data_IF_036846524748
#
_entry.id   IF_036846524748
#
_cell.length_a   1.000
_cell.length_b   1.000
_cell.length_c   1.000
_cell.angle_alpha   90.00
_cell.angle_beta   90.00
_cell.angle_gamma   90.00
#
_symmetry.space_group_name_H-M   'P 1'
#
loop_
_entity.id
_entity.type
_entity.pdbx_description
1 polymer ?
#
# COMPACT_ATOMS: atom_id res chain seq x y z
N UNK A 1 -25.41 -36.30 -71.43
CA UNK A 1 -26.46 -35.28 -70.93
C UNK A 1 -26.28 -34.86 -68.98
N UNK A 2 -25.45 -33.66 -69.71
CA UNK A 2 -26.75 -32.34 -69.33
C UNK A 2 -26.90 -32.61 -67.80
N UNK A 3 -26.44 -32.18 -67.01
CA UNK A 3 -26.85 -30.77 -66.70
C UNK A 3 -26.71 -30.27 -64.93
N UNK A 4 -25.40 -29.04 -64.63
CA UNK A 4 -26.04 -27.90 -64.08
C UNK A 4 -25.51 -28.25 -61.94
N UNK A 5 -24.67 -27.41 -61.45
CA UNK A 5 -24.06 -27.43 -59.87
C UNK A 5 -25.20 -26.96 -59.00
N UNK A 6 -25.21 -27.60 -57.96
CA UNK A 6 -26.32 -27.26 -56.65
C UNK A 6 -25.24 -26.64 -55.80
N UNK A 7 -25.39 -25.16 -55.55
CA UNK A 7 -25.08 -24.54 -54.67
C UNK A 7 -25.34 -24.95 -53.08
N UNK A 8 -23.93 -25.44 -52.32
CA UNK A 8 -24.11 -25.36 -50.89
C UNK A 8 -23.57 -24.27 -50.14
N UNK A 9 -24.17 -24.01 -48.93
CA UNK A 9 -24.39 -22.55 -48.41
C UNK A 9 -23.12 -22.43 -47.21
N UNK A 10 -22.01 -21.14 -47.13
CA UNK A 10 -21.20 -20.63 -46.16
C UNK A 10 -21.38 -21.12 -44.92
N UNK A 11 -21.04 -21.59 -43.99
CA UNK A 11 -21.30 -21.65 -42.72
C UNK A 11 -20.32 -20.38 -42.17
N UNK A 12 -21.02 -19.34 -41.59
CA UNK A 12 -20.56 -18.56 -40.72
C UNK A 12 -19.93 -18.46 -39.45
N UNK A 13 -18.59 -18.51 -38.48
CA UNK A 13 -18.60 -18.89 -37.42
C UNK A 13 -19.05 -16.95 -36.53
N UNK A 14 -19.40 -17.58 -35.53
CA UNK A 14 -20.16 -16.43 -34.47
C UNK A 14 -19.04 -15.43 -33.83
N UNK A 15 -19.17 -14.41 -34.59
CA UNK A 15 -18.14 -13.65 -33.34
C UNK A 15 -19.19 -13.33 -32.45
N UNK A 16 -18.48 -12.98 -31.30
CA UNK A 16 -19.14 -12.52 -30.28
C UNK A 16 -17.61 -11.83 -29.34
N UNK A 17 -16.89 -11.33 -29.65
CA UNK A 17 -15.88 -10.65 -28.96
C UNK A 17 -16.75 -9.39 -28.24
N UNK A 18 -17.01 -9.75 -26.67
CA UNK A 18 -17.63 -8.03 -26.05
C UNK A 18 -16.46 -7.37 -25.90
N UNK A 19 -16.24 -6.52 -26.97
CA UNK A 19 -15.14 -5.76 -26.28
C UNK A 19 -15.66 -4.75 -25.35
N UNK A 20 -14.97 -4.80 -24.44
CA UNK A 20 -14.76 -3.81 -23.23
C UNK A 20 -14.81 -2.39 -23.73
N UNK A 21 -15.84 -1.56 -24.12
CA UNK A 21 -15.35 0.20 -24.04
C UNK A 21 -14.72 0.49 -22.45
N UNK A 22 -13.87 1.09 -22.97
CA UNK A 22 -12.74 1.89 -21.48
C UNK A 22 -13.75 3.42 -21.82
N UNK A 23 -14.57 3.12 -21.11
CA UNK A 23 -14.91 4.73 -20.84
C UNK A 23 -14.18 5.78 -20.42
N UNK A 24 -13.38 6.94 -21.09
CA UNK A 24 -12.55 8.03 -20.67
C UNK A 24 -13.37 8.59 -19.33
N UNK A 25 -12.50 9.27 -18.55
CA UNK A 25 -13.01 10.30 -17.30
C UNK A 25 -13.22 11.43 -17.99
N UNK A 26 -12.83 11.66 -18.91
CA UNK A 26 -13.34 13.43 -19.95
C UNK A 26 -14.86 12.88 -19.62
N UNK A 27 -15.35 12.48 -19.53
CA UNK A 27 -16.82 12.17 -20.33
C UNK A 27 -17.77 11.59 -19.11
N UNK A 28 -17.29 12.14 -17.55
CA UNK A 28 -18.19 12.12 -16.79
C UNK A 28 -19.28 13.14 -16.29
N UNK A 29 -20.30 13.55 -15.81
CA UNK A 29 -21.38 14.34 -15.83
C UNK A 29 -21.29 14.92 -14.71
N UNK A 30 -20.70 16.22 -14.73
CA UNK A 30 -20.85 17.57 -14.13
C UNK A 30 -21.79 17.73 -13.21
N UNK A 31 -22.73 17.24 -13.46
CA UNK A 31 -24.20 17.03 -12.45
C UNK A 31 -24.68 15.81 -12.40
N UNK A 32 -25.26 15.88 -11.05
CA UNK A 32 -25.38 14.58 -10.35
C UNK A 32 -27.19 14.43 -10.53
N UNK A 33 -28.25 13.56 -10.86
CA UNK A 33 -29.43 13.77 -10.88
C UNK A 33 -30.24 14.13 -9.57
N UNK A 34 -31.24 15.04 -9.97
CA UNK A 34 -32.05 15.26 -8.36
C UNK A 34 -32.55 14.20 -7.48
N UNK A 35 -32.33 14.32 -6.03
CA UNK A 35 -32.03 13.46 -5.38
C UNK A 35 -33.49 12.61 -4.83
N UNK A 36 -35.02 13.15 -5.49
CA UNK A 36 -36.53 13.04 -5.32
C UNK A 36 -36.99 12.20 -6.15
N UNK A 37 -36.48 11.27 -7.22
CA UNK A 37 -37.01 9.83 -7.75
C UNK A 37 -36.24 8.53 -7.94
N UNK A 38 -36.19 7.68 -7.49
CA UNK A 38 -35.45 6.71 -7.94
C UNK A 38 -35.30 6.56 -9.42
N UNK A 39 -34.42 6.18 -10.16
CA UNK A 39 -34.67 6.33 -11.94
C UNK A 39 -34.92 4.79 -11.76
N UNK A 40 -35.21 4.14 -12.87
CA UNK A 40 -35.19 1.95 -12.96
C UNK A 40 -33.78 2.47 -12.96
N UNK A 41 -32.91 1.45 -12.14
CA UNK A 41 -31.90 1.99 -11.84
C UNK A 41 -31.42 0.32 -11.77
N UNK A 42 -30.82 -0.63 -12.53
CA UNK A 42 -30.46 -1.85 -12.58
C UNK A 42 -29.66 -2.14 -11.71
N UNK A 43 -29.15 -2.67 -10.59
CA UNK A 43 -28.64 -3.45 -9.83
C UNK A 43 -27.83 -3.89 -10.64
N UNK A 44 -26.20 -3.49 -10.58
CA UNK A 44 -25.13 -4.75 -11.64
C UNK A 44 -24.22 -5.25 -10.61
N UNK A 45 -24.12 -5.13 -9.34
CA UNK A 45 -23.41 -5.75 -8.37
C UNK A 45 -23.49 -5.10 -6.81
N UNK A 46 -23.11 -5.83 -6.06
CA UNK A 46 -22.22 -5.09 -4.60
C UNK A 46 -20.82 -5.34 -4.66
N UNK A 47 -19.80 -4.51 -3.96
CA UNK A 47 -18.69 -4.66 -3.93
C UNK A 47 -18.19 -3.79 -2.83
N UNK A 48 -16.58 -3.46 -2.45
CA UNK A 48 -16.12 -3.07 -1.46
C UNK A 48 -15.21 -1.48 -2.16
N UNK A 49 -15.15 -0.46 -1.45
CA UNK A 49 -14.25 0.32 -2.61
C UNK A 49 -13.66 1.59 -1.08
N UNK A 50 -12.64 2.35 -2.22
CA UNK A 50 -12.52 3.38 -1.22
C UNK A 50 -12.64 4.31 -1.66
N UNK A 51 -12.74 5.71 -0.78
CA UNK A 51 -13.05 7.13 -1.31
C UNK A 51 -11.64 7.34 -1.83
N UNK A 52 -11.99 8.54 -2.75
CA UNK A 52 -10.95 8.46 -3.55
C UNK A 52 -11.18 10.04 -3.42
N UNK A 53 -12.18 10.93 -3.36
CA UNK A 53 -12.50 12.13 -3.25
C UNK A 53 -14.02 12.52 -2.99
N UNK A 54 -14.44 13.45 -1.84
CA UNK A 54 -16.04 13.44 -2.23
C UNK A 54 -15.91 15.25 -1.65
N UNK A 55 -16.87 15.57 -2.49
CA UNK A 55 -17.25 17.31 -3.06
C UNK A 55 -18.42 17.19 -2.16
N UNK A 56 -18.94 18.54 -1.94
CA UNK A 56 -20.58 18.68 -1.23
C UNK A 56 -21.53 17.84 -1.55
N UNK A 57 -22.03 17.51 -2.57
CA UNK A 57 -22.93 16.62 -3.25
C UNK A 57 -22.66 15.47 -3.59
N UNK A 58 -21.14 14.89 -4.12
CA UNK A 58 -21.46 14.16 -4.23
C UNK A 58 -19.74 13.64 -4.05
N UNK A 59 -19.60 11.94 -4.06
CA UNK A 59 -17.75 11.53 -4.06
C UNK A 59 -18.00 10.62 -4.74
N UNK A 60 -16.44 9.83 -5.08
CA UNK A 60 -16.17 8.73 -6.07
C UNK A 60 -15.15 8.23 -5.16
N UNK A 61 -15.96 6.64 -5.50
CA UNK A 61 -14.99 5.37 -4.40
C UNK A 61 -14.62 4.93 -5.75
N UNK A 62 -13.18 4.16 -5.48
CA UNK A 62 -12.96 3.06 -6.35
C UNK A 62 -13.01 1.89 -5.57
N UNK A 63 -13.50 1.22 -7.13
CA UNK A 63 -13.77 -0.46 -6.53
C UNK A 63 -13.17 -1.50 -7.57
N UNK A 64 -12.66 -3.02 -6.58
CA UNK A 64 -11.84 -3.45 -7.66
C UNK A 64 -12.51 -4.01 -9.10
N UNK A 65 -13.84 -4.28 -8.84
CA UNK A 65 -14.62 -4.77 -10.05
C UNK A 65 -15.44 -3.77 -10.65
N UNK A 66 -15.63 -2.15 -10.46
CA UNK A 66 -16.42 -1.69 -11.53
C UNK A 66 -15.99 -0.21 -11.49
N UNK A 67 -14.36 -0.15 -11.54
CA UNK A 67 -13.44 1.12 -11.27
C UNK A 67 -13.93 2.54 -10.44
N UNK A 68 -13.37 3.33 -10.79
CA UNK A 68 -14.51 4.34 -10.32
C UNK A 68 -15.95 4.76 -10.54
N UNK A 69 -16.54 4.85 -9.32
CA UNK A 69 -17.83 4.91 -8.81
C UNK A 69 -18.57 6.19 -8.22
N UNK A 70 -19.39 6.93 -8.96
CA UNK A 70 -20.14 8.04 -8.15
C UNK A 70 -21.11 7.65 -7.06
N UNK A 71 -20.70 8.53 -5.76
CA UNK A 71 -20.90 8.33 -4.39
C UNK A 71 -21.99 9.33 -4.33
N UNK A 72 -23.23 9.36 -4.69
CA UNK A 72 -24.42 10.90 -4.36
C UNK A 72 -24.70 10.42 -3.00
N UNK A 73 -24.84 11.98 -2.56
CA UNK A 73 -24.66 12.16 -0.77
C UNK A 73 -26.05 11.42 -0.41
N UNK A 74 -27.19 10.96 -1.17
CA UNK A 74 -28.56 10.82 -0.79
C UNK A 74 -28.11 8.57 -0.67
N UNK A 75 -26.85 8.63 -1.10
CA UNK A 75 -26.38 6.99 -1.02
C UNK A 75 -25.11 6.89 0.82
N UNK A 76 -25.27 8.00 1.29
CA UNK A 76 -24.82 8.13 2.34
C UNK A 76 -25.27 7.29 3.55
N UNK A 77 -25.12 6.68 4.63
CA UNK A 77 -25.75 6.67 6.06
C UNK A 77 -26.61 7.74 6.91
N UNK A 78 -27.17 7.31 7.20
CA UNK A 78 -27.81 8.46 7.84
C UNK A 78 -27.53 9.20 8.85
N UNK A 79 -27.64 10.58 8.51
CA UNK A 79 -26.79 11.66 9.61
C UNK A 79 -25.15 12.10 8.91
N UNK A 80 -24.71 11.04 7.95
CA UNK A 80 -23.77 12.10 7.20
C UNK A 80 -23.80 12.44 5.79
N UNK A 81 -23.26 13.62 6.03
CA UNK A 81 -22.95 14.27 4.99
C UNK A 81 -21.95 14.40 3.97
N UNK A 82 -20.81 13.48 4.25
CA UNK A 82 -19.58 13.57 3.65
C UNK A 82 -18.69 12.19 4.30
N UNK A 83 -17.95 11.78 3.04
CA UNK A 83 -17.00 10.16 3.21
C UNK A 83 -15.51 11.01 3.47
N UNK A 84 -15.03 10.05 4.36
CA UNK A 84 -13.21 10.89 4.25
C UNK A 84 -12.48 10.42 3.68
N UNK A 85 -11.59 10.88 2.63
CA UNK A 85 -10.70 10.29 1.85
C UNK A 85 -9.70 8.85 2.48
N UNK A 86 -9.81 8.36 1.98
CA UNK A 86 -8.91 6.62 2.18
C UNK A 86 -10.08 5.98 3.02
N UNK A 87 -11.35 6.64 3.51
CA UNK A 87 -12.43 5.48 4.13
C UNK A 87 -12.76 4.37 2.91
N UNK A 88 -12.32 3.09 3.92
CA UNK A 88 -12.88 1.82 3.36
C UNK A 88 -14.89 1.68 2.99
N UNK A 89 -15.52 1.44 2.01
CA UNK A 89 -17.17 1.41 2.27
C UNK A 89 -17.33 -0.06 1.35
N UNK A 90 -18.53 -0.38 1.68
CA UNK A 90 -19.53 -1.35 1.00
C UNK A 90 -20.48 -0.51 0.14
N UNK A 91 -20.63 -0.73 -0.78
CA UNK A 91 -21.73 -0.23 -1.70
C UNK A 91 -22.28 -1.36 -2.73
N UNK A 92 -23.61 -0.98 -3.23
CA UNK A 92 -24.55 -1.33 -4.25
C UNK A 92 -23.96 -0.72 -5.38
N UNK A 93 -23.70 -1.14 -6.62
CA UNK A 93 -23.47 -0.70 -7.92
C UNK A 93 -24.70 -0.98 -8.58
N UNK A 94 -25.13 0.39 -8.96
CA UNK A 94 -25.97 0.34 -10.15
C UNK A 94 -25.56 1.15 -11.03
N UNK A 95 -26.65 0.77 -12.37
CA UNK A 95 -25.84 1.13 -13.77
C UNK A 95 -27.22 2.56 -14.59
N UNK A 96 -26.54 3.35 -14.06
CA UNK A 96 -27.67 4.48 -14.92
C UNK A 96 -27.44 5.18 -16.38
N UNK A 97 -27.86 6.49 -16.66
CA UNK A 97 -27.53 6.62 -18.06
C UNK A 97 -26.51 7.39 -18.11
N UNK A 98 -26.16 8.04 -16.82
CA UNK A 98 -24.41 8.76 -17.12
C UNK A 98 -23.32 7.82 -16.24
N UNK A 99 -23.77 6.47 -16.27
CA UNK A 99 -22.34 5.48 -15.71
C UNK A 99 -22.64 4.56 -14.47
N UNK A 100 -21.86 4.63 -13.74
CA UNK A 100 -21.99 3.95 -12.74
C UNK A 100 -21.54 4.40 -11.30
N UNK A 101 -22.92 4.34 -10.06
CA UNK A 101 -23.04 4.90 -9.04
C UNK A 101 -23.27 4.13 -8.02
N UNK A 102 -22.88 4.34 -7.21
CA UNK A 102 -22.91 3.38 -5.38
C UNK A 102 -24.12 4.04 -4.91
N UNK A 103 -24.96 2.96 -3.65
CA UNK A 103 -25.85 3.37 -3.30
C UNK A 103 -26.25 2.73 -2.30
N UNK A 104 -26.52 3.01 -1.24
CA UNK A 104 -26.51 1.95 0.11
C UNK A 104 -25.57 1.77 0.69
N UNK A 105 -24.38 3.09 0.34
CA UNK A 105 -23.15 3.06 1.13
C UNK A 105 -22.99 2.98 2.36
N UNK A 106 -21.75 1.99 2.76
CA UNK A 106 -21.75 1.60 3.78
C UNK A 106 -20.41 1.69 4.92
N UNK A 107 -19.85 2.76 5.64
CA UNK A 107 -18.77 2.67 6.28
C UNK A 107 -18.33 1.75 7.25
N UNK A 108 -16.84 0.72 6.57
CA UNK A 108 -16.91 -0.24 6.54
C UNK A 108 -16.05 0.34 8.09
N UNK A 109 -15.67 -0.79 9.23
CA UNK A 109 -14.90 -0.18 9.90
C UNK A 109 -13.49 -1.23 9.98
N UNK A 110 -12.36 -0.40 9.58
CA UNK A 110 -10.98 -0.79 9.26
C UNK A 110 -10.74 -2.44 9.23
N UNK A 111 -11.31 -3.63 9.67
CA UNK A 111 -11.34 -5.00 9.00
C UNK A 111 -11.36 -5.90 8.62
N UNK A 112 -10.67 -5.12 7.33
CA UNK A 112 -10.51 -5.86 6.16
C UNK A 112 -10.04 -7.23 5.88
N UNK A 113 -9.16 -6.89 6.90
CA UNK A 113 -7.99 -8.54 7.09
C UNK A 113 -8.90 -9.71 7.14
N UNK A 114 -9.77 -9.70 7.63
CA UNK A 114 -10.84 -11.00 7.95
C UNK A 114 -11.98 -11.07 6.51
N UNK A 115 -11.72 -10.34 5.60
CA UNK A 115 -13.00 -10.97 4.77
C UNK A 115 -12.04 -11.41 3.29
N UNK A 116 -10.86 -11.08 3.25
CA UNK A 116 -9.96 -11.20 2.26
C UNK A 116 -9.21 -12.50 2.05
N UNK A 117 -9.59 -13.43 3.08
CA UNK A 117 -9.28 -14.98 3.06
C UNK A 117 -9.32 -15.50 1.23
N UNK A 118 -8.10 -15.88 1.30
CA UNK A 118 -7.48 -16.78 -0.13
C UNK A 118 -8.01 -16.08 -1.38
N UNK A 119 -8.56 -15.52 -1.93
CA UNK A 119 -7.94 -15.15 -3.15
C UNK A 119 -6.97 -14.71 -4.13
N UNK A 120 -6.06 -16.23 -4.72
CA UNK A 120 -5.24 -16.17 -5.30
C UNK A 120 -5.96 -15.21 -6.64
N UNK A 121 -5.53 -14.31 -6.65
CA UNK A 121 -5.34 -13.52 -8.01
C UNK A 121 -4.90 -11.53 -7.34
N UNK A 122 -4.08 -10.89 -7.65
CA UNK A 122 -3.80 -9.83 -6.90
C UNK A 122 -4.48 -8.41 -7.72
N UNK A 123 -5.10 -7.90 -6.94
CA UNK A 123 -5.81 -6.26 -7.23
C UNK A 123 -5.54 -5.95 -6.02
N UNK A 124 -4.15 -5.88 -5.38
CA UNK A 124 -3.42 -4.76 -4.11
C UNK A 124 -3.37 -3.65 -4.78
N UNK A 125 -3.31 -2.69 -4.39
CA UNK A 125 -2.84 -1.14 -4.46
C UNK A 125 -1.52 -1.12 -4.77
N UNK A 126 -0.90 -1.80 -5.88
CA UNK A 126 0.45 -1.48 -5.91
C UNK A 126 0.34 0.13 -6.44
N UNK A 127 2.52 0.25 -6.63
CA UNK A 127 2.68 1.63 -7.54
C UNK A 127 1.85 1.86 -8.71
N UNK A 128 1.59 0.73 -9.16
CA UNK A 128 1.13 0.57 -10.79
C UNK A 128 -0.16 1.07 -10.77
N UNK A 129 -1.19 0.53 -9.98
CA UNK A 129 -2.37 0.83 -9.63
C UNK A 129 -2.65 2.92 -9.41
N UNK A 130 -1.58 3.11 -8.38
CA UNK A 130 -1.77 4.59 -8.32
C UNK A 130 -1.16 5.25 -8.99
N UNK A 131 -0.31 5.10 -9.98
CA UNK A 131 0.37 5.60 -10.70
C UNK A 131 -0.77 5.96 -12.45
N UNK A 132 -1.48 4.67 -12.80
CA UNK A 132 -2.27 4.74 -13.51
C UNK A 132 -3.21 6.02 -13.51
N UNK A 133 -3.97 5.97 -11.96
CA UNK A 133 -4.61 6.82 -11.77
C UNK A 133 -4.17 7.98 -11.69
N UNK A 134 -3.33 8.44 -11.12
CA UNK A 134 -2.93 9.74 -10.67
C UNK A 134 -2.42 10.05 -12.73
N UNK A 135 -1.84 9.49 -13.19
CA UNK A 135 -1.49 9.54 -14.91
C UNK A 135 -3.00 10.16 -15.58
N UNK A 136 -3.78 9.07 -15.42
CA UNK A 136 -5.38 9.54 -15.45
C UNK A 136 -6.19 11.01 -15.34
N UNK A 137 -5.92 11.14 -14.23
CA UNK A 137 -5.97 12.57 -13.82
C UNK A 137 -5.27 13.31 -14.09
N UNK A 138 -4.09 13.57 -14.64
CA UNK A 138 -3.21 14.35 -15.21
C UNK A 138 -3.84 14.71 -16.43
N UNK A 139 -4.10 14.07 -17.40
CA UNK A 139 -4.62 13.82 -18.60
C UNK A 139 -2.75 13.41 -19.56
N UNK A 140 -2.47 12.52 -18.49
CA UNK A 140 -0.77 11.99 -19.00
C UNK A 140 -0.76 10.76 -19.24
N UNK A 141 -1.64 9.46 -19.79
CA UNK A 141 -2.31 8.49 -20.19
C UNK A 141 -1.56 7.77 -20.76
N UNK A 142 -0.89 8.77 -22.23
CA UNK A 142 -0.13 8.23 -23.02
C UNK A 142 1.05 8.01 -22.62
N UNK A 143 1.92 6.69 -23.51
CA UNK A 143 3.71 6.15 -23.32
C UNK A 143 4.10 6.70 -22.49
N UNK A 144 5.26 8.05 -22.57
CA UNK A 144 6.36 8.12 -21.75
C UNK A 144 5.44 9.02 -20.50
N UNK A 145 4.52 9.74 -20.41
CA UNK A 145 4.28 10.00 -19.83
C UNK A 145 3.28 9.59 -18.43
N UNK A 146 2.72 8.40 -18.84
CA UNK A 146 2.24 7.95 -17.82
C UNK A 146 2.84 6.39 -17.31
N UNK A 147 4.52 6.40 -17.87
CA UNK A 147 5.53 6.04 -17.59
C UNK A 147 6.53 6.70 -16.54
N UNK A 148 6.32 7.93 -16.60
CA UNK A 148 7.10 8.93 -15.55
C UNK A 148 6.02 8.82 -14.56
N UNK A 149 4.67 9.48 -14.14
CA UNK A 149 3.88 9.36 -13.42
C UNK A 149 4.39 8.19 -12.74
N UNK A 150 4.16 7.09 -13.23
CA UNK A 150 4.75 5.35 -12.91
C UNK A 150 5.94 5.44 -11.71
N UNK A 151 7.26 6.06 -12.42
CA UNK A 151 8.59 6.12 -12.05
C UNK A 151 8.31 7.16 -10.47
N UNK A 152 8.24 8.44 -10.52
CA UNK A 152 7.70 9.31 -9.53
C UNK A 152 6.96 8.47 -8.56
N UNK A 153 5.53 8.27 -8.67
CA UNK A 153 5.23 7.07 -7.38
C UNK A 153 6.10 5.64 -6.71
N UNK A 154 6.72 5.42 -7.96
CA UNK A 154 7.65 3.81 -7.40
C UNK A 154 8.64 4.86 -6.79
N UNK A 155 9.31 6.09 -6.87
CA UNK A 155 10.17 6.66 -5.99
C UNK A 155 10.01 7.19 -5.11
N UNK A 156 8.91 8.12 -4.67
CA UNK A 156 8.25 9.07 -3.53
C UNK A 156 7.41 8.20 -3.04
N UNK A 157 7.15 7.29 -3.31
CA UNK A 157 5.62 6.68 -2.60
C UNK A 157 4.32 7.33 -2.93
N UNK A 158 3.45 5.77 -2.85
CA UNK A 158 2.24 6.48 -2.77
C UNK A 158 1.55 7.60 -2.36
N UNK A 159 1.80 7.99 -1.00
CA UNK A 159 1.62 8.14 -0.06
C UNK A 159 1.89 10.37 -0.14
N UNK A 160 3.21 10.18 -0.63
CA UNK A 160 3.63 11.73 -1.19
C UNK A 160 3.32 11.94 -2.65
N UNK A 161 3.31 10.83 -3.98
CA UNK A 161 2.38 10.96 -4.98
C UNK A 161 1.10 11.77 -4.88
N UNK A 162 0.25 10.93 -4.21
CA UNK A 162 -0.87 11.47 -3.55
C UNK A 162 -0.97 12.75 -3.17
N UNK A 163 -0.36 13.42 -1.99
CA UNK A 163 -0.24 14.64 -1.27
C UNK A 163 -0.34 15.61 -2.73
N UNK A 164 0.86 15.61 -3.17
CA UNK A 164 0.99 16.20 -4.79
C UNK A 164 0.29 16.43 -5.27
N UNK A 165 -0.63 15.15 -5.98
CA UNK A 165 -1.37 15.55 -6.42
C UNK A 165 -2.71 16.02 -6.05
N UNK A 166 -3.15 16.26 -4.67
CA UNK A 166 -4.13 16.85 -3.80
C UNK A 166 -3.47 18.23 -3.98
N UNK A 167 -2.06 18.76 -3.90
CA UNK A 167 -2.00 20.20 -3.71
C UNK A 167 -2.11 20.30 -4.99
N UNK A 168 -1.93 19.66 -5.86
CA UNK A 168 -1.61 20.12 -7.51
C UNK A 168 -3.65 20.56 -7.72
N UNK A 169 -4.20 20.27 -7.31
CA UNK A 169 -5.63 20.07 -7.55
C UNK A 169 -6.25 21.27 -7.28
N UNK A 170 -5.54 21.93 -5.92
CA UNK A 170 -6.06 22.93 -4.73
C UNK A 170 -5.45 24.02 -5.98
N UNK A 171 -4.16 24.17 -5.89
CA UNK A 171 -3.48 25.51 -6.80
C UNK A 171 -4.73 25.49 -8.67
N UNK A 172 -4.65 23.84 -8.92
CA UNK A 172 -6.00 24.98 -10.31
C UNK A 172 -7.21 25.14 -9.80
N UNK A 173 -7.83 24.78 -8.59
CA UNK A 173 -8.89 25.51 -7.93
C UNK A 173 -8.85 27.16 -7.98
N UNK A 174 -7.38 27.47 -7.23
CA UNK A 174 -7.05 28.66 -7.10
C UNK A 174 -7.03 29.67 -8.11
N UNK A 175 -6.96 29.49 -9.26
CA UNK A 175 -6.88 29.43 -10.93
C UNK A 175 -5.41 29.43 -11.53
N UNK A 176 -4.82 28.51 -10.75
CA UNK A 176 -3.70 28.08 -11.28
C UNK A 176 -2.48 28.79 -11.33
N UNK A 177 -1.46 28.04 -11.89
CA UNK A 177 0.01 28.58 -11.76
C UNK A 177 1.07 28.72 -13.28
N UNK A 178 1.06 30.10 -12.99
CA UNK A 178 1.95 30.78 -14.09
C UNK A 178 3.44 29.85 -14.64
N UNK A 179 3.43 30.08 -16.04
CA UNK A 179 4.88 29.53 -16.02
C UNK A 179 6.16 30.61 -15.94
N UNK A 180 7.10 29.78 -15.81
CA UNK A 180 7.97 30.74 -15.52
C UNK A 180 8.37 31.59 -16.53
N UNK A 181 8.13 31.92 -17.30
CA UNK A 181 8.35 33.18 -18.51
C UNK A 181 6.68 33.73 -18.27
N UNK A 182 6.41 33.72 -17.55
CA UNK A 182 4.64 34.18 -16.89
C UNK A 182 3.56 34.14 -18.68
N UNK A 183 3.91 33.69 -19.30
CA UNK A 183 3.45 33.88 -21.01
C UNK A 183 1.84 32.67 -20.69
N UNK A 184 2.04 31.98 -20.12
CA UNK A 184 0.67 30.72 -20.02
C UNK A 184 0.57 30.59 -18.37
N UNK A 185 -0.55 30.15 -18.33
CA UNK A 185 -0.95 29.26 -16.70
C UNK A 185 -0.31 28.12 -17.61
N UNK A 186 -0.08 27.21 -16.28
CA UNK A 186 0.49 25.62 -16.58
C UNK A 186 -0.65 24.89 -16.95
N UNK A 187 -0.56 23.60 -17.33
CA UNK A 187 -1.80 22.30 -17.19
C UNK A 187 -1.79 21.91 -16.14
N UNK A 188 -2.88 20.63 -15.31
CA UNK A 188 -2.48 20.08 -14.17
C UNK A 188 -1.54 19.54 -14.16
N UNK A 189 -1.18 19.00 -15.24
CA UNK A 189 0.12 17.93 -15.22
C UNK A 189 1.85 18.40 -15.36
N UNK A 190 1.33 19.71 -15.80
CA UNK A 190 2.60 20.66 -15.73
C UNK A 190 2.75 21.55 -14.46
N UNK A 191 1.46 21.76 -13.66
CA UNK A 191 1.33 22.32 -11.97
C UNK A 191 2.06 21.00 -11.35
N UNK A 192 1.51 19.20 -11.58
CA UNK A 192 2.36 18.13 -10.87
C UNK A 192 3.80 18.37 -10.65
N UNK A 193 3.85 18.16 -12.00
CA UNK A 193 5.36 17.90 -12.93
C UNK A 193 6.35 19.21 -11.93
N UNK A 194 5.46 20.46 -11.85
CA UNK A 194 6.75 21.51 -11.25
C UNK A 194 7.12 21.06 -9.75
N UNK A 195 5.71 20.86 -9.05
CA UNK A 195 5.58 20.61 -7.56
C UNK A 195 6.36 19.45 -7.16
N UNK A 196 6.57 18.50 -7.64
CA UNK A 196 7.69 17.42 -8.07
C UNK A 196 9.07 17.42 -8.17
N UNK A 197 9.58 18.36 -8.97
CA UNK A 197 10.64 19.04 -9.06
C UNK A 197 11.00 20.03 -7.86
N UNK A 198 10.53 20.79 -7.58
CA UNK A 198 10.44 21.40 -6.14
C UNK A 198 10.52 20.65 -5.16
N UNK A 199 10.52 19.66 -5.07
CA UNK A 199 10.45 18.32 -3.95
C UNK A 199 11.60 17.63 -4.06
N UNK A 200 12.65 17.50 -5.24
CA UNK A 200 13.03 16.11 -5.45
C UNK A 200 14.60 16.95 -6.11
N UNK A 201 13.91 18.35 -7.05
CA UNK A 201 15.02 18.98 -7.28
C UNK A 201 15.29 18.41 -9.22
N UNK A 202 15.25 18.99 -9.97
CA UNK A 202 15.44 19.20 -11.80
C UNK A 202 16.52 17.55 -11.65
N UNK A 203 17.61 17.44 -11.12
CA UNK A 203 18.31 16.71 -11.67
C UNK A 203 17.61 15.06 -11.28
N UNK A 204 16.94 15.07 -10.00
CA UNK A 204 16.57 13.75 -10.15
C UNK A 204 15.21 13.41 -10.41
N UNK A 205 14.33 14.41 -10.78
CA UNK A 205 13.23 14.36 -11.41
C UNK A 205 13.77 14.11 -13.33
N UNK A 206 14.82 14.35 -13.52
CA UNK A 206 15.36 14.22 -15.05
C UNK A 206 15.61 12.75 -15.10
N UNK A 207 17.02 12.30 -13.88
CA UNK A 207 17.05 10.57 -13.77
C UNK A 207 15.98 9.54 -13.83
N UNK A 208 15.08 9.92 -12.97
CA UNK A 208 13.49 9.62 -12.77
C UNK A 208 13.29 9.40 -14.20
N UNK A 209 12.84 10.65 -14.88
CA UNK A 209 12.24 10.50 -16.10
C UNK A 209 13.03 9.62 -17.29
N UNK A 210 14.84 9.24 -17.14
CA UNK A 210 15.37 8.80 -17.81
C UNK A 210 15.44 6.97 -17.58
N UNK A 211 15.03 6.92 -16.05
CA UNK A 211 14.48 5.64 -15.94
C UNK A 211 16.01 4.92 -14.97
N UNK A 212 16.75 6.18 -14.51
CA UNK A 212 17.96 5.94 -13.96
C UNK A 212 17.55 6.22 -12.53
N UNK A 213 18.24 5.35 -11.78
CA UNK A 213 18.22 5.76 -10.16
C UNK A 213 18.83 7.18 -9.85
N UNK A 214 17.93 7.65 -9.20
CA UNK A 214 18.40 9.35 -8.69
C UNK A 214 19.50 9.02 -8.22
N UNK A 215 20.54 9.92 -8.01
CA UNK A 215 21.46 10.58 -6.61
C UNK A 215 20.87 11.16 -6.17
N UNK A 216 20.15 11.19 -5.39
CA UNK A 216 19.36 11.68 -3.79
C UNK A 216 20.12 12.57 -3.07
N UNK A 217 20.34 13.45 -3.48
CA UNK A 217 21.06 14.12 -2.25
C UNK A 217 20.91 13.92 -0.95
N UNK A 218 21.44 13.81 0.27
CA UNK A 218 20.98 13.62 1.59
C UNK A 218 20.17 14.35 1.71
N UNK A 219 18.72 14.41 2.55
CA UNK A 219 17.67 15.12 2.66
C UNK A 219 17.95 16.31 3.72
N UNK A 220 17.85 17.64 2.28
CA UNK A 220 18.60 18.81 3.20
C UNK A 220 17.36 19.25 3.60
N UNK A 221 17.30 19.12 4.99
CA UNK A 221 15.89 20.00 5.34
C UNK A 221 16.23 21.49 5.69
N UNK A 222 15.34 21.82 4.05
CA UNK A 222 15.66 23.65 3.99
C UNK A 222 15.81 24.58 5.16
N UNK A 223 17.07 24.91 5.01
CA UNK A 223 17.17 25.76 5.95
C UNK A 223 16.48 27.32 6.01
N UNK A 224 15.17 27.21 7.16
CA UNK A 224 15.16 28.52 7.55
C UNK A 224 16.51 29.60 7.66
N UNK A 225 16.56 30.83 7.83
CA UNK A 225 17.97 31.70 7.67
C UNK A 225 18.91 31.18 8.91
N UNK A 226 19.99 31.26 8.55
CA UNK A 226 20.78 31.14 9.62
C UNK A 226 20.68 31.13 10.93
N UNK A 227 19.97 30.06 11.35
CA UNK A 227 20.80 30.51 13.03
C UNK A 227 22.13 29.39 13.21
N UNK A 228 23.06 30.15 13.92
CA UNK A 228 24.11 29.22 13.88
C UNK A 228 23.72 27.80 14.48
N UNK A 229 24.52 26.91 14.09
CA UNK A 229 24.28 25.59 13.90
C UNK A 229 24.50 25.06 15.15
N UNK A 230 23.38 24.86 16.43
CA UNK A 230 23.42 24.18 17.34
C UNK A 230 23.60 23.29 17.27
N UNK A 231 25.00 22.61 17.78
CA UNK A 231 25.91 21.27 17.78
C UNK A 231 24.83 20.46 17.44
N UNK A 232 24.67 19.41 16.42
CA UNK A 232 24.07 18.41 16.25
C UNK A 232 23.90 17.72 17.26
N UNK A 233 23.38 17.39 18.82
CA UNK A 233 23.12 17.28 20.31
C UNK A 233 22.57 15.55 19.55
N UNK A 234 23.55 14.92 19.88
CA UNK A 234 23.30 13.40 19.66
C UNK A 234 22.65 12.98 21.18
N UNK A 235 21.65 12.94 21.16
CA UNK A 235 20.69 12.10 22.51
C UNK A 235 21.26 11.14 23.01
N UNK A 236 21.79 11.24 24.16
CA UNK A 236 22.58 10.62 24.91
C UNK A 236 21.24 9.43 25.86
N UNK A 237 22.12 8.24 25.47
CA UNK A 237 20.78 7.08 26.68
C UNK A 237 20.64 8.03 27.94
N UNK A 238 21.40 8.95 28.41
CA UNK A 238 21.39 8.58 29.97
C UNK A 238 20.05 10.06 30.00
N UNK A 239 20.10 11.11 29.16
CA UNK A 239 19.31 12.02 29.41
C UNK A 239 18.08 12.11 28.17
N UNK A 240 18.20 10.70 27.29
CA UNK A 240 16.44 10.67 26.72
C UNK A 240 15.19 11.10 26.93
N UNK A 241 15.73 11.00 28.41
CA UNK A 241 13.80 11.23 28.74
C UNK A 241 13.22 12.15 28.49
N UNK A 242 14.14 13.84 28.61
CA UNK A 242 13.62 14.67 28.12
C UNK A 242 13.19 14.89 26.44
N UNK A 243 13.65 14.09 25.97
CA UNK A 243 13.33 14.27 24.73
C UNK A 243 11.93 13.25 24.77
N UNK A 244 11.88 12.02 24.60
CA UNK A 244 10.87 11.25 25.03
C UNK A 244 9.44 11.76 25.62
N UNK A 245 9.62 12.74 26.98
CA UNK A 245 8.77 13.70 27.53
C UNK A 245 8.11 14.77 26.45
N UNK A 246 8.95 15.22 25.36
CA UNK A 246 8.53 16.26 24.70
C UNK A 246 7.85 15.68 23.65
N UNK A 247 8.13 13.92 23.08
CA UNK A 247 7.35 13.34 22.51
C UNK A 247 6.20 12.95 22.47
N UNK A 248 6.34 12.41 23.84
CA UNK A 248 4.97 11.96 24.40
C UNK A 248 3.72 12.50 24.23
N UNK A 249 3.86 14.26 24.05
CA UNK A 249 2.60 15.39 24.06
C UNK A 249 2.09 15.14 22.33
N UNK A 250 2.76 14.31 21.60
CA UNK A 250 2.44 14.35 20.11
C UNK A 250 2.71 12.60 19.96
N UNK A 251 1.96 11.71 20.49
CA UNK A 251 2.39 9.82 20.50
C UNK A 251 1.62 9.98 19.09
N UNK A 252 1.95 9.52 17.89
CA UNK A 252 1.63 9.08 16.42
C UNK A 252 0.79 7.69 16.73
N UNK A 253 0.20 7.49 15.53
CA UNK A 253 -0.81 6.11 15.86
C UNK A 253 -0.03 4.79 14.95
N UNK A 254 0.79 3.53 16.06
CA UNK A 254 0.88 2.54 14.98
C UNK A 254 0.23 1.72 14.70
N UNK A 255 -0.34 1.46 13.30
CA UNK A 255 -1.21 0.58 13.01
C UNK A 255 -0.61 -0.73 12.62
N UNK A 256 0.89 -1.05 12.41
CA UNK A 256 0.91 -2.44 12.06
C UNK A 256 2.54 -2.38 12.60
N UNK A 257 2.86 -3.61 13.63
CA UNK A 257 4.42 -3.40 14.13
C UNK A 257 4.13 -4.98 13.59
N UNK A 258 5.33 -5.42 12.83
CA UNK A 258 6.01 -6.71 12.91
C UNK A 258 6.92 -7.25 13.61
N UNK A 259 7.08 -8.37 14.20
CA UNK A 259 8.94 -8.41 14.70
C UNK A 259 9.32 -9.96 14.18
N UNK A 260 10.16 -10.12 14.02
CA UNK A 260 10.88 -10.99 13.65
C UNK A 260 11.81 -11.64 14.94
N UNK A 261 11.88 -12.78 15.23
CA UNK A 261 12.87 -13.46 16.12
C UNK A 261 13.77 -14.48 15.92
N UNK A 262 14.61 -14.45 16.11
CA UNK A 262 15.12 -15.45 15.79
C UNK A 262 16.76 -16.04 16.69
N UNK A 263 16.55 -17.40 16.50
CA UNK A 263 16.89 -18.08 18.13
C UNK A 263 16.24 -19.51 18.36
N UNK A 264 17.03 -19.84 19.62
CA UNK A 264 16.43 -21.43 19.80
C UNK A 264 15.79 -21.28 21.42
N UNK A 265 14.66 -21.40 21.50
CA UNK A 265 13.87 -21.66 22.88
C UNK A 265 14.37 -22.44 23.65
N UNK A 266 14.42 -21.81 25.20
CA UNK A 266 15.16 -23.13 26.45
C UNK A 266 14.15 -24.16 26.89
N UNK A 267 12.77 -23.50 26.22
CA UNK A 267 11.83 -24.36 26.95
C UNK A 267 10.06 -24.01 25.94
N UNK A 268 9.47 -25.17 25.75
CA UNK A 268 8.74 -25.28 24.73
C UNK A 268 7.63 -26.00 25.52
N UNK A 269 6.07 -25.49 25.86
CA UNK A 269 5.07 -25.90 26.01
C UNK A 269 4.29 -26.08 25.38
N UNK A 270 3.85 -27.84 25.18
CA UNK A 270 2.16 -27.44 24.21
C UNK A 270 1.14 -27.66 25.03
N UNK A 271 0.49 -27.31 24.93
CA UNK A 271 -1.15 -27.14 25.07
C UNK A 271 -2.49 -26.86 24.35
N UNK A 272 -2.46 -28.34 23.78
CA UNK A 272 -3.75 -28.24 23.31
C UNK A 272 -3.46 -28.09 21.46
N UNK A 273 -4.17 -26.67 21.02
CA UNK A 273 -3.84 -26.00 19.62
C UNK A 273 -3.05 -25.20 19.40
N UNK A 274 -2.07 -24.83 21.22
CA UNK A 274 -1.03 -24.01 21.26
C UNK A 274 0.05 -24.54 21.57
N UNK A 275 1.37 -24.28 21.18
CA UNK A 275 2.60 -23.95 22.06
C UNK A 275 3.27 -22.64 21.86
N UNK A 276 3.62 -22.67 23.46
CA UNK A 276 4.44 -21.77 24.05
C UNK A 276 5.70 -21.73 23.95
N UNK A 277 6.54 -21.32 23.69
CA UNK A 277 7.78 -21.04 23.62
C UNK A 277 8.31 -19.62 24.73
N UNK A 278 9.25 -19.90 25.67
CA UNK A 278 9.73 -19.10 26.08
C UNK A 278 11.41 -18.38 25.26
N UNK A 279 11.92 -17.06 24.87
CA UNK A 279 12.72 -17.07 24.90
C UNK A 279 13.23 -15.87 25.59
N UNK A 280 14.78 -15.08 25.88
CA UNK A 280 15.46 -13.94 25.81
C UNK A 280 16.44 -13.81 25.05
N UNK A 281 16.43 -12.24 24.82
CA UNK A 281 17.60 -11.94 23.92
C UNK A 281 18.75 -12.02 24.96
N UNK A 282 19.86 -12.22 24.17
CA UNK A 282 21.27 -12.03 24.46
C UNK A 282 22.18 -12.30 23.45
N UNK A 283 22.92 -10.81 23.67
CA UNK A 283 24.13 -10.46 22.72
C UNK A 283 24.27 -9.27 22.28
N UNK A 284 25.05 -8.82 22.13
CA UNK A 284 25.49 -7.32 21.26
C UNK A 284 24.45 -6.83 19.96
N UNK A 285 23.78 -5.76 20.35
CA UNK A 285 22.85 -4.79 19.82
C UNK A 285 23.55 -5.13 18.50
N UNK A 286 23.39 -5.64 16.79
CA UNK A 286 23.61 -5.15 15.55
C UNK A 286 24.05 -4.08 15.30
N UNK A 287 24.85 -3.17 14.17
CA UNK A 287 25.51 -2.37 13.97
C UNK A 287 23.77 -0.56 13.74
N UNK A 288 23.87 0.26 14.55
CA UNK A 288 22.58 1.24 14.76
C UNK A 288 23.53 1.76 13.48
N UNK A 289 22.71 2.89 13.13
CA UNK A 289 22.87 4.28 12.47
C UNK A 289 23.32 5.23 13.49
N UNK A 290 24.33 5.84 13.25
CA UNK A 290 25.11 6.94 13.95
C UNK A 290 23.82 7.91 14.50
N UNK A 291 23.75 8.34 15.67
CA UNK A 291 23.05 9.31 16.64
C UNK A 291 21.37 8.52 17.41
N UNK A 292 21.53 7.28 17.04
CA UNK A 292 20.81 6.67 17.72
C UNK A 292 21.11 6.20 19.49
N UNK A 293 20.83 6.56 20.29
CA UNK A 293 20.83 6.60 21.07
C UNK A 293 20.83 4.73 22.14
N UNK A 294 22.11 4.30 22.63
CA UNK A 294 22.43 2.95 22.90
C UNK A 294 22.47 2.84 24.52
N UNK A 295 22.05 1.92 25.21
CA UNK A 295 22.28 1.79 26.62
C UNK A 295 23.55 1.51 26.78
N UNK A 296 24.66 1.40 28.01
CA UNK A 296 25.61 0.93 28.35
C UNK A 296 25.61 -0.89 28.45
N UNK A 297 24.40 -1.15 28.93
CA UNK A 297 23.93 -2.21 29.27
C UNK A 297 22.45 -2.57 28.45
N UNK A 298 22.42 -3.79 27.89
CA UNK A 298 20.69 -4.16 27.55
C UNK A 298 20.13 -4.58 28.91
N UNK A 299 19.05 -4.04 28.70
CA UNK A 299 17.98 -4.61 29.87
C UNK A 299 17.25 -6.17 28.92
N UNK A 300 17.60 -6.93 30.09
CA UNK A 300 16.74 -8.51 29.86
C UNK A 300 15.86 -8.58 29.24
N UNK A 301 15.45 -8.80 28.19
CA UNK A 301 14.20 -8.88 27.77
C UNK A 301 13.64 -9.95 27.38
N UNK A 302 12.75 -10.42 28.23
CA UNK A 302 11.93 -11.65 27.62
C UNK A 302 11.20 -12.02 26.90
N UNK A 303 10.48 -12.99 26.17
CA UNK A 303 9.76 -13.02 25.24
C UNK A 303 9.18 -14.10 25.30
N UNK A 304 7.04 -14.48 25.19
CA UNK A 304 6.38 -15.54 25.02
C UNK A 304 6.13 -15.96 23.62
N UNK A 305 5.87 -16.62 23.37
CA UNK A 305 5.98 -16.62 21.51
C UNK A 305 4.81 -18.01 21.64
N UNK A 306 3.48 -17.21 21.33
CA UNK A 306 2.57 -18.28 20.75
C UNK A 306 2.73 -18.62 19.37
N UNK A 307 2.55 -20.21 19.44
CA UNK A 307 2.31 -20.23 18.03
C UNK A 307 1.33 -21.28 17.83
N UNK A 308 0.63 -21.98 16.68
CA UNK A 308 -0.34 -22.57 16.87
C UNK A 308 0.49 -24.12 16.39
N UNK A 309 -0.44 -25.15 17.04
CA UNK A 309 -0.13 -26.33 17.32
C UNK A 309 0.24 -27.02 15.26
N UNK A 310 -0.69 -26.19 14.83
CA UNK A 310 -0.28 -26.86 13.32
C UNK A 310 1.31 -26.04 12.44
N UNK A 311 1.41 -24.66 12.91
CA UNK A 311 2.71 -24.03 12.84
C UNK A 311 3.93 -25.33 13.04
N UNK A 312 3.82 -24.97 14.66
CA UNK A 312 5.21 -25.67 15.48
C UNK A 312 5.22 -26.92 14.64
N UNK A 313 4.41 -28.30 14.17
CA UNK A 313 4.36 -28.73 13.85
C UNK A 313 5.54 -29.43 12.75
N UNK A 314 5.56 -27.90 11.71
CA UNK A 314 6.85 -27.56 10.72
C UNK A 314 8.08 -28.07 10.92
N UNK A 315 7.83 -27.53 11.78
CA UNK A 315 9.71 -26.95 12.70
C UNK A 315 9.96 -27.91 13.92
N UNK A 316 9.12 -28.45 14.75
CA UNK A 316 9.52 -29.36 15.26
C UNK A 316 10.73 -30.30 15.60
N UNK A 317 10.59 -31.33 14.75
CA UNK A 317 11.77 -32.08 14.00
C UNK A 317 12.70 -31.21 14.06
N UNK A 318 12.98 -30.58 13.18
CA UNK A 318 14.03 -29.61 12.70
C UNK A 318 14.92 -29.08 13.69
N UNK A 319 13.79 -28.46 14.19
CA UNK A 319 15.15 -27.45 15.28
C UNK A 319 15.50 -28.77 16.79
N UNK A 320 15.34 -29.87 17.04
CA UNK A 320 16.10 -30.80 17.54
C UNK A 320 17.90 -30.56 17.20
N UNK A 321 18.18 -30.34 16.01
CA UNK A 321 19.16 -29.98 15.87
C UNK A 321 19.76 -28.91 16.63
N UNK A 322 20.89 -29.06 17.56
CA UNK A 322 21.43 -27.64 17.95
C UNK A 322 21.88 -26.81 17.13
N UNK A 323 22.34 -26.90 16.02
CA UNK A 323 22.54 -25.48 15.50
C UNK A 323 21.72 -24.76 14.70
N UNK A 324 20.56 -25.43 14.52
CA UNK A 324 19.49 -24.62 13.63
C UNK A 324 18.66 -23.23 14.61
N UNK A 325 18.49 -22.63 14.30
CA UNK A 325 17.16 -21.80 14.97
C UNK A 325 15.91 -21.73 13.95
N UNK A 326 15.57 -21.70 15.22
CA UNK A 326 13.69 -21.03 14.62
C UNK A 326 13.90 -18.98 14.14
N UNK A 327 13.16 -18.96 12.69
CA UNK A 327 12.72 -17.69 12.56
C UNK A 327 11.39 -17.56 12.76
N UNK A 328 10.98 -16.87 13.20
CA UNK A 328 9.75 -16.55 13.81
C UNK A 328 9.59 -15.52 13.78
N UNK A 329 8.54 -14.78 12.97
CA UNK A 329 7.61 -13.51 12.14
C UNK A 329 6.08 -13.76 13.25
N UNK A 330 5.63 -12.15 13.36
CA UNK A 330 4.95 -11.93 14.46
C UNK A 330 4.09 -10.87 14.99
N UNK A 331 2.82 -10.89 15.35
CA UNK A 331 2.82 -9.97 16.22
C UNK A 331 2.96 -9.05 17.84
N UNK A 332 3.48 -8.46 18.38
CA UNK A 332 4.14 -8.56 19.70
C UNK A 332 3.32 -7.16 20.00
N UNK A 333 3.21 -7.60 21.52
CA UNK A 333 2.11 -6.52 22.38
C UNK A 333 3.25 -7.02 23.69
N UNK A 334 3.28 -5.90 24.49
CA UNK A 334 3.71 -6.02 25.96
C UNK A 334 2.54 -6.54 26.63
N UNK A 335 3.30 -7.76 27.32
CA UNK A 335 2.68 -8.08 28.73
C UNK A 335 2.93 -7.81 29.82
N UNK A 336 2.16 -7.23 30.57
CA UNK A 336 2.60 -6.34 31.92
C UNK A 336 2.18 -7.34 33.05
N UNK A 337 1.48 -8.45 32.80
CA UNK A 337 1.41 -9.63 34.12
C UNK A 337 2.59 -10.11 33.91
N UNK A 338 3.43 -10.51 33.36
CA UNK A 338 4.74 -11.59 32.82
C UNK A 338 5.44 -11.24 32.79
N UNK A 339 5.68 -9.65 32.87
CA UNK A 339 6.91 -8.41 32.06
C UNK A 339 7.41 -9.12 31.21
N UNK A 340 6.69 -9.23 30.22
CA UNK A 340 7.14 -9.69 28.79
C UNK A 340 6.97 -9.41 27.35
N UNK A 341 7.70 -9.33 26.34
CA UNK A 341 6.62 -9.27 25.10
C UNK A 341 6.15 -10.58 24.65
N UNK A 342 5.02 -10.24 24.61
CA UNK A 342 4.20 -11.43 23.70
C UNK A 342 3.98 -11.17 22.63
N UNK A 343 4.01 -12.73 21.68
CA UNK A 343 4.83 -12.25 20.46
C UNK A 343 3.44 -13.34 19.72
N UNK A 344 2.89 -12.97 19.03
CA UNK A 344 1.61 -14.37 18.32
C UNK A 344 2.29 -14.38 16.69
N UNK A 345 2.13 -15.71 16.80
CA UNK A 345 3.57 -16.20 15.59
C UNK A 345 2.00 -16.16 14.22
N UNK A 346 2.88 -15.58 13.11
CA UNK A 346 2.12 -15.52 11.70
C UNK A 346 2.89 -16.90 11.14
N UNK A 347 4.02 -16.60 11.03
CA UNK A 347 5.09 -17.59 10.33
C UNK A 347 6.12 -17.90 11.25
N UNK A 348 6.24 -19.12 11.06
CA UNK A 348 7.90 -19.88 11.57
C UNK A 348 8.88 -21.16 10.76
N UNK A 349 9.47 -21.03 10.34
CA UNK A 349 10.62 -21.60 9.93
C UNK A 349 11.79 -21.62 10.59
N UNK A 350 12.99 -22.53 10.30
CA UNK A 350 13.70 -23.15 10.52
C UNK A 350 14.80 -22.50 9.85
N UNK A 351 16.64 -21.51 10.38
CA UNK A 351 17.82 -21.42 9.57
C UNK A 351 17.45 -22.45 8.55
N UNK A 352 17.89 -23.48 8.92
CA UNK A 352 18.43 -24.42 7.46
C UNK A 352 17.24 -24.70 6.84
N UNK A 353 16.31 -24.73 7.17
CA UNK A 353 15.11 -25.20 6.06
C UNK A 353 15.04 -23.72 5.17
N UNK A 354 15.31 -22.20 5.91
CA UNK A 354 15.06 -21.64 5.12
C UNK A 354 16.28 -21.39 3.54
N UNK A 355 17.72 -21.67 4.47
CA UNK A 355 18.99 -22.18 3.08
C UNK A 355 18.13 -23.31 2.82
N UNK A 356 17.42 -23.94 2.81
CA UNK A 356 17.43 -25.13 1.83
C UNK A 356 16.44 -24.76 0.27
N UNK A 357 15.75 -24.02 0.99
CA UNK A 357 14.86 -23.18 0.34
C UNK A 357 15.38 -22.24 -0.87
N UNK A 358 15.91 -21.63 -0.39
CA UNK A 358 17.00 -21.01 -1.08
C UNK A 358 17.98 -21.41 -2.10
N UNK A 359 18.35 -22.33 -1.92
CA UNK A 359 19.49 -23.21 -2.72
C UNK A 359 18.52 -23.93 -3.58
N UNK A 360 17.42 -24.00 -3.97
CA UNK A 360 16.30 -24.50 -4.79
C UNK A 360 17.03 -24.85 -6.43
N UNK A 361 16.24 -25.83 -7.36
CA UNK A 361 17.14 -26.24 -8.28
C UNK A 361 18.02 -26.11 -9.19
N UNK A 362 18.33 -24.80 -9.28
CA UNK A 362 19.49 -23.77 -10.40
C UNK A 362 20.67 -24.75 -10.03
N UNK A 363 21.35 -24.71 -8.44
CA UNK A 363 22.36 -25.05 -8.28
C UNK A 363 22.44 -27.16 -8.39
N UNK A 364 21.54 -27.38 -8.87
CA UNK A 364 22.05 -28.88 -8.64
C UNK A 364 21.81 -29.23 -10.05
N UNK A 365 21.51 -28.49 -11.03
CA UNK A 365 21.68 -28.35 -12.32
C UNK A 365 22.90 -28.17 -13.70
N UNK A 366 23.87 -27.20 -12.68
CA UNK A 366 25.23 -26.89 -12.87
C UNK A 366 26.18 -28.22 -12.42
N UNK A 367 25.76 -28.58 -11.23
CA UNK A 367 26.49 -29.81 -10.23
C UNK A 367 26.59 -30.96 -11.21
N UNK A 368 25.36 -31.49 -12.01
CA UNK A 368 25.08 -32.09 -12.60
C UNK A 368 25.63 -32.00 -14.41
N UNK A 369 26.52 -31.19 -14.57
CA UNK A 369 26.63 -30.31 -16.00
C UNK A 369 28.41 -30.42 -15.83
N UNK A 370 29.11 -31.31 -14.69
CA UNK A 370 30.56 -30.75 -14.35
C UNK A 370 30.84 -32.01 -13.34
N UNK A 371 29.78 -33.12 -13.24
CA UNK A 371 30.20 -34.82 -13.19
C UNK A 371 29.44 -34.92 -14.69
#
# INVERSE_FOLDING_TARGET
MADAPTNSPALSPPKDHVTGETVSVADAPTNPPPASSPPKYRVIGQTTGIVIVFYEDHGFIFTPDFGPVVVPLNALPEGRTRLDLGQYVSARIYKGRHGLYAGRVRILAQQWRRLIGNRRHGSTFTPDFIAAMIADRLDETEGERSLVVWRIVAHIGVKRAWAVLKETLQIEAQGGMPTEDGTRQRTLGGIFFFLIKEQIGRTNFYLIKKGKKPVLPPVQAEAAPAQVPAASQSILWATRGESIKLARDNVGKAHTVKVTIIGRPESVIERGSTVMLMMSYVGPLPPLPKGIPVPKELPKTTYVVYVAAKQWKKVAEAIKDPEDNLIIEGYQIWDAEYDAIAVYTTAITTKLQQRAKKQGPADQADQAKHA
#
